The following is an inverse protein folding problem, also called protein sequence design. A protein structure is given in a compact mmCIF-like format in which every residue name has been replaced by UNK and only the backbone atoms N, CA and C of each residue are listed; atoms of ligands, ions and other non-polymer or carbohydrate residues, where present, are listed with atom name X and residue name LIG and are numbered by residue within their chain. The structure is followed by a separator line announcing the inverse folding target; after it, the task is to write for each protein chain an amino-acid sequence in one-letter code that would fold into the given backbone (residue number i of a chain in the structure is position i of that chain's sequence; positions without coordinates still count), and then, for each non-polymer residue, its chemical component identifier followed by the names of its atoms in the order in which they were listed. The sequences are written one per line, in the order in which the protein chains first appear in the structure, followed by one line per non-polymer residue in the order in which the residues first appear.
data_IF_406365433970
#
_entry.id   IF_406365433970
#
_cell.length_a   1.000
_cell.length_b   1.000
_cell.length_c   1.000
_cell.angle_alpha   90.00
_cell.angle_beta   90.00
_cell.angle_gamma   90.00
#
_symmetry.space_group_name_H-M   'P 1'
#
loop_
_entity.id
_entity.type
_entity.pdbx_description
1 polymer ?
#
# COMPACT_ATOMS: atom_id res chain seq x y z
N UNK A 1 -9.29 -9.15 -36.01
CA UNK A 1 -9.60 -10.27 -35.61
C UNK A 1 -9.48 -10.11 -33.47
N UNK A 2 -10.64 -9.48 -33.21
CA UNK A 2 -10.63 -9.21 -32.05
C UNK A 2 -10.82 -10.31 -30.91
N UNK A 3 -9.64 -10.85 -30.21
CA UNK A 3 -9.31 -12.31 -29.65
C UNK A 3 -10.26 -11.95 -28.29
N UNK A 4 -11.53 -12.68 -28.32
CA UNK A 4 -12.90 -13.00 -27.14
C UNK A 4 -12.09 -13.46 -26.06
N UNK A 5 -12.13 -12.56 -24.77
CA UNK A 5 -12.51 -13.05 -23.31
C UNK A 5 -11.20 -13.35 -22.95
N UNK A 6 -10.49 -12.77 -21.92
CA UNK A 6 -10.19 -12.99 -20.46
C UNK A 6 -11.51 -13.84 -19.96
N UNK A 7 -12.26 -14.88 -19.78
CA UNK A 7 -12.43 -15.44 -19.08
C UNK A 7 -12.38 -16.20 -17.93
N UNK A 8 -12.33 -15.30 -16.21
CA UNK A 8 -12.21 -15.35 -15.43
C UNK A 8 -12.40 -16.97 -15.23
N UNK A 9 -11.79 -17.79 -14.89
CA UNK A 9 -11.82 -18.90 -14.50
C UNK A 9 -13.28 -18.94 -13.18
N UNK A 10 -14.39 -19.69 -13.51
CA UNK A 10 -15.20 -20.47 -12.13
C UNK A 10 -14.60 -20.54 -11.23
N UNK A 11 -15.36 -20.23 -10.00
CA UNK A 11 -14.63 -20.28 -8.34
C UNK A 11 -14.08 -21.77 -8.12
N UNK A 12 -14.63 -22.49 -9.07
CA UNK A 12 -14.55 -24.16 -8.50
C UNK A 12 -12.51 -24.53 -9.27
N UNK A 13 -13.02 -24.28 -10.82
CA UNK A 13 -11.79 -24.00 -11.43
C UNK A 13 -10.26 -23.23 -11.18
N UNK A 14 -10.68 -22.08 -10.20
CA UNK A 14 -9.88 -21.64 -9.52
C UNK A 14 -9.25 -21.90 -8.36
N UNK A 15 -9.81 -22.85 -7.37
CA UNK A 15 -9.52 -23.33 -6.43
C UNK A 15 -8.36 -24.50 -6.82
N UNK A 16 -9.24 -24.86 -8.18
CA UNK A 16 -8.09 -25.95 -8.76
C UNK A 16 -6.82 -26.07 -9.07
N UNK A 17 -6.83 -24.91 -10.33
CA UNK A 17 -5.68 -24.15 -10.35
C UNK A 17 -4.91 -23.61 -9.53
N UNK A 18 -5.19 -22.94 -8.62
CA UNK A 18 -4.76 -22.26 -7.44
C UNK A 18 -4.20 -23.68 -6.47
N UNK A 19 -4.40 -24.57 -6.26
CA UNK A 19 -4.06 -26.15 -5.74
C UNK A 19 -2.97 -26.58 -6.27
N UNK A 20 -3.13 -26.67 -7.96
CA UNK A 20 -2.14 -27.23 -8.57
C UNK A 20 -0.72 -25.88 -9.40
N UNK A 21 -0.84 -24.52 -8.62
CA UNK A 21 0.14 -23.56 -8.50
C UNK A 21 0.86 -23.70 -7.09
N UNK A 22 -0.04 -23.74 -6.09
CA UNK A 22 0.57 -24.03 -4.79
C UNK A 22 1.49 -25.23 -4.60
N UNK A 23 0.67 -26.69 -5.50
CA UNK A 23 2.01 -27.35 -5.56
C UNK A 23 3.12 -27.64 -6.39
N UNK A 24 3.43 -26.76 -7.61
CA UNK A 24 3.64 -26.94 -8.54
C UNK A 24 4.95 -25.27 -8.08
N UNK A 25 4.59 -25.07 -7.10
CA UNK A 25 5.38 -23.38 -6.18
C UNK A 25 6.19 -23.67 -5.31
N UNK A 26 7.69 -23.44 -6.32
CA UNK A 26 9.18 -23.97 -5.18
C UNK A 26 8.72 -22.57 -4.33
N UNK A 27 10.24 -22.34 -3.48
CA UNK A 27 10.34 -21.12 -2.73
C UNK A 27 10.08 -20.02 -3.35
N UNK A 28 9.77 -18.59 -2.76
CA UNK A 28 9.64 -17.52 -2.88
C UNK A 28 10.67 -17.27 -3.99
N UNK A 29 10.60 -16.42 -4.75
CA UNK A 29 11.74 -15.68 -5.35
C UNK A 29 13.21 -15.73 -4.63
N UNK A 30 13.83 -15.68 -5.69
CA UNK A 30 15.47 -15.02 -4.72
C UNK A 30 15.59 -13.93 -4.61
N UNK A 31 16.24 -13.85 -3.05
CA UNK A 31 16.27 -12.88 -2.19
C UNK A 31 14.55 -11.72 -1.63
N UNK A 32 13.58 -12.67 -2.23
CA UNK A 32 12.36 -11.76 -1.76
C UNK A 32 11.78 -12.45 -0.31
N UNK A 33 11.78 -11.64 0.88
CA UNK A 33 11.08 -11.99 1.77
C UNK A 33 9.59 -12.31 2.02
N UNK A 34 8.89 -12.74 2.88
CA UNK A 34 7.58 -12.57 3.02
C UNK A 34 7.02 -11.57 3.46
N UNK A 35 8.02 -10.33 3.77
CA UNK A 35 7.96 -8.99 4.06
C UNK A 35 7.78 -8.45 3.18
N UNK A 36 8.25 -8.32 2.01
CA UNK A 36 8.64 -8.08 0.97
C UNK A 36 7.54 -8.56 0.03
N UNK A 37 7.12 -9.22 0.22
CA UNK A 37 6.20 -9.98 -0.72
C UNK A 37 4.69 -9.13 -0.19
N UNK A 38 4.41 -8.79 1.56
CA UNK A 38 2.92 -8.46 2.01
C UNK A 38 3.76 -7.21 1.51
N UNK A 39 4.71 -6.31 1.29
CA UNK A 39 4.78 -4.90 0.85
C UNK A 39 4.10 -4.71 -0.73
N UNK A 40 4.72 -5.89 -1.46
CA UNK A 40 3.86 -5.99 -2.98
C UNK A 40 2.54 -6.16 -2.61
N UNK A 41 1.74 -7.15 -1.89
CA UNK A 41 0.80 -7.13 -2.50
C UNK A 41 0.06 -5.90 -2.09
N UNK A 42 0.36 -5.06 -0.63
CA UNK A 42 -0.33 -4.02 -0.65
C UNK A 42 -0.28 -2.80 -1.38
N UNK A 43 0.92 -2.83 -2.62
CA UNK A 43 1.51 -1.80 -3.65
C UNK A 43 0.04 -2.36 -5.04
N UNK A 44 0.18 -3.17 -5.01
CA UNK A 44 -0.62 -4.50 -6.16
C UNK A 44 -2.25 -4.27 -5.56
N UNK A 45 -2.50 -4.36 -4.52
CA UNK A 45 -4.15 -4.13 -4.15
C UNK A 45 -4.96 -4.06 -4.74
N UNK A 46 -5.22 -2.54 -5.48
CA UNK A 46 -5.97 -2.20 -6.27
C UNK A 46 -5.87 -2.84 -7.44
N UNK A 47 -4.47 -3.31 -7.55
CA UNK A 47 -4.99 -4.18 -9.16
C UNK A 47 -5.62 -5.49 -9.20
N UNK A 48 -5.33 -6.21 -7.56
CA UNK A 48 -6.01 -7.10 -7.57
C UNK A 48 -7.02 -7.17 -6.83
N UNK A 49 -7.79 -6.14 -7.15
CA UNK A 49 -9.11 -5.78 -6.14
C UNK A 49 -9.38 -5.98 -4.94
N UNK A 50 -8.05 -5.95 -3.99
CA UNK A 50 -8.22 -6.33 -2.70
C UNK A 50 -8.59 -5.06 -1.99
N UNK A 51 -9.58 -5.50 -0.99
CA UNK A 51 -10.55 -4.57 0.08
C UNK A 51 -9.11 -4.78 1.25
N UNK A 52 -9.30 -3.37 1.87
CA UNK A 52 -8.29 -3.57 3.53
C UNK A 52 -8.00 -4.46 4.10
N UNK A 53 -9.25 -5.04 4.01
CA UNK A 53 -9.97 -6.24 5.29
C UNK A 53 -9.32 -7.31 4.84
N UNK A 54 -9.14 -7.81 3.32
CA UNK A 54 -8.30 -8.97 2.66
C UNK A 54 -6.78 -8.66 3.06
N UNK A 55 -6.07 -7.98 2.89
CA UNK A 55 -4.46 -6.82 3.05
C UNK A 55 -4.57 -7.15 4.50
N UNK A 56 -5.15 -7.00 5.13
CA UNK A 56 -4.45 -7.38 6.77
C UNK A 56 -4.65 -8.65 6.98
N UNK A 57 -6.02 -9.84 6.77
CA UNK A 57 -5.69 -11.18 6.86
C UNK A 57 -4.60 -11.63 6.37
N UNK A 58 -4.28 -11.46 5.20
CA UNK A 58 -3.18 -11.87 4.97
C UNK A 58 -2.09 -11.64 5.76
N UNK A 59 -1.85 -10.20 6.39
CA UNK A 59 -0.44 -9.67 6.76
C UNK A 59 -0.75 -10.52 8.45
N UNK A 60 -1.82 -10.94 8.89
CA UNK A 60 -2.15 -11.50 9.88
C UNK A 60 -1.06 -13.05 9.49
N UNK A 61 -1.97 -13.40 8.50
CA UNK A 61 -1.15 -14.54 8.20
C UNK A 61 0.21 -14.93 8.12
N UNK A 62 0.78 -14.04 7.46
CA UNK A 62 2.11 -13.76 7.01
C UNK A 62 3.28 -14.04 8.65
N UNK A 63 1.94 -12.64 9.51
CA UNK A 63 2.94 -12.52 10.58
C UNK A 63 2.99 -14.08 11.37
N UNK A 64 1.91 -15.26 11.26
CA UNK A 64 1.68 -16.54 12.14
C UNK A 64 2.45 -17.64 11.00
N UNK A 65 2.44 -17.04 10.28
CA UNK A 65 3.91 -17.99 9.29
C UNK A 65 5.39 -17.69 9.66
N UNK A 66 5.82 -19.25 9.67
CA UNK A 66 7.20 -19.02 10.02
C UNK A 66 8.30 -18.95 8.57
N UNK A 67 9.70 -18.82 8.90
CA UNK A 67 10.61 -18.45 7.28
C UNK A 67 10.61 -20.00 6.78
N UNK A 68 10.58 -21.04 7.38
CA UNK A 68 10.84 -22.29 7.19
C UNK A 68 9.33 -22.91 6.25
N UNK A 69 8.34 -22.15 6.61
CA UNK A 69 7.07 -22.21 5.91
C UNK A 69 6.98 -22.02 4.09
N UNK A 70 7.65 -21.16 3.71
CA UNK A 70 7.97 -20.32 2.85
C UNK A 70 9.52 -21.06 1.97
N UNK A 71 9.60 -22.02 2.65
CA UNK A 71 10.64 -22.68 1.45
C UNK A 71 10.57 -23.46 0.83
N UNK A 72 11.39 -24.38 -0.11
CA UNK A 72 10.95 -25.40 -1.46
C UNK A 72 10.51 -26.56 -0.15
N UNK A 73 8.89 -26.96 -0.79
CA UNK A 73 8.95 -28.11 -0.18
C UNK A 73 7.98 -28.05 0.74
N UNK A 74 8.09 -26.83 1.55
CA UNK A 74 7.03 -26.72 3.02
C UNK A 74 5.89 -25.90 2.17
N UNK A 75 4.91 -25.69 3.06
CA UNK A 75 3.82 -24.77 2.58
C UNK A 75 3.06 -24.25 3.89
N UNK A 76 3.43 -22.81 3.18
CA UNK A 76 2.80 -21.90 4.79
C UNK A 76 1.18 -21.61 5.08
N UNK A 77 0.58 -22.97 6.03
CA UNK A 77 -0.48 -23.24 6.22
C UNK A 77 -0.28 -22.73 7.89
N UNK A 78 -2.18 -21.88 7.86
CA UNK A 78 -2.20 -21.39 9.06
C UNK A 78 -3.23 -22.14 10.03
N UNK A 79 -2.35 -22.79 11.21
CA UNK A 79 -3.60 -23.83 12.08
C UNK A 79 -3.94 -23.04 13.46
N UNK A 80 -4.35 -21.81 13.03
CA UNK A 80 -4.78 -21.04 14.41
C UNK A 80 -5.97 -21.31 14.10
N UNK A 81 -6.69 -21.17 15.23
CA UNK A 81 -8.44 -21.32 15.78
C UNK A 81 -8.92 -19.91 14.77
N UNK A 82 -10.30 -19.79 14.73
CA UNK A 82 -11.20 -18.74 14.11
C UNK A 82 -11.00 -17.62 15.25
N UNK A 83 -12.02 -18.20 16.25
CA UNK A 83 -11.72 -16.57 17.03
C UNK A 83 -10.64 -16.12 17.15
N UNK A 84 -9.52 -16.54 17.82
CA UNK A 84 -8.15 -16.41 17.99
C UNK A 84 -7.85 -15.22 16.58
N UNK A 85 -7.91 -15.67 15.51
CA UNK A 85 -8.05 -14.42 14.38
C UNK A 85 -9.01 -13.49 14.48
N UNK A 86 -10.04 -13.47 15.04
CA UNK A 86 -11.21 -12.95 14.65
C UNK A 86 -11.15 -12.00 15.97
N UNK A 87 -10.42 -11.90 16.48
CA UNK A 87 -9.81 -11.30 17.98
C UNK A 87 -9.03 -9.86 17.76
N UNK A 88 -7.97 -10.96 16.81
CA UNK A 88 -6.50 -10.25 16.25
C UNK A 88 -6.82 -8.85 15.71
N UNK A 89 -8.16 -9.61 15.00
CA UNK A 89 -8.21 -8.42 13.60
C UNK A 89 -9.51 -7.33 14.16
N UNK A 90 -9.79 -7.73 15.58
CA UNK A 90 -11.55 -7.41 15.58
C UNK A 90 -12.61 -7.33 14.84
N UNK A 91 -13.10 -8.47 14.45
CA UNK A 91 -13.86 -8.68 13.56
C UNK A 91 -14.46 -9.79 14.36
N UNK A 92 -15.84 -10.13 13.75
CA UNK A 92 -16.63 -11.05 13.78
C UNK A 92 -15.92 -12.48 12.98
N UNK A 93 -15.88 -13.70 13.68
CA UNK A 93 -15.97 -14.88 12.56
C UNK A 93 -16.17 -14.82 11.79
N UNK A 94 -17.80 -14.84 11.58
CA UNK A 94 -18.32 -14.76 9.84
C UNK A 94 -17.66 -13.54 9.24
N UNK A 95 -17.19 -12.74 9.34
CA UNK A 95 -16.78 -11.98 8.48
C UNK A 95 -15.13 -12.34 8.00
N UNK A 96 -14.72 -12.60 9.03
CA UNK A 96 -12.96 -13.30 8.44
C UNK A 96 -13.21 -14.85 7.34
N UNK A 97 -14.58 -15.48 7.80
CA UNK A 97 -14.86 -16.19 6.85
C UNK A 97 -15.44 -16.02 5.14
N UNK A 98 -15.88 -14.63 5.33
CA UNK A 98 -16.23 -13.86 4.41
C UNK A 98 -14.55 -13.15 3.90
N UNK A 99 -14.09 -13.17 3.99
CA UNK A 99 -12.36 -12.68 3.83
C UNK A 99 -11.75 -13.85 3.11
N UNK A 100 -12.22 -14.72 3.64
CA UNK A 100 -11.03 -15.89 3.46
C UNK A 100 -11.78 -16.22 2.13
N UNK A 101 -13.28 -16.62 2.14
CA UNK A 101 -13.73 -16.79 0.83
C UNK A 101 -13.61 -15.70 -0.43
N UNK A 102 -13.57 -14.62 -0.22
CA UNK A 102 -12.85 -13.85 -0.98
C UNK A 102 -11.54 -13.55 -1.80
N UNK A 103 -10.91 -14.23 -0.96
CA UNK A 103 -9.21 -14.58 -1.50
C UNK A 103 -8.99 -15.87 -1.72
N UNK A 104 -9.99 -16.70 -1.52
CA UNK A 104 -9.57 -18.09 -2.50
C UNK A 104 -10.35 -17.53 -3.54
N UNK A 105 -11.77 -17.21 -3.77
CA UNK A 105 -11.67 -16.62 -5.16
C UNK A 105 -10.85 -15.95 -5.99
N UNK A 106 -9.79 -15.01 -5.45
CA UNK A 106 -8.94 -14.71 -5.91
C UNK A 106 -7.95 -15.83 -6.20
N UNK A 107 -7.68 -16.89 -5.68
CA UNK A 107 -6.68 -17.78 -6.33
C UNK A 107 -5.54 -17.19 -5.37
N UNK A 108 -5.61 -16.76 -3.78
CA UNK A 108 -4.44 -15.93 -2.91
C UNK A 108 -4.34 -17.01 -1.57
N UNK A 109 -5.18 -17.85 -1.89
CA UNK A 109 -5.61 -18.95 -0.65
C UNK A 109 -6.40 -20.08 -0.94
N UNK A 110 -5.54 -21.12 -0.49
CA UNK A 110 -6.65 -22.52 -0.84
C UNK A 110 -6.95 -23.05 1.00
N UNK A 111 -7.60 -23.95 0.57
CA UNK A 111 -8.18 -24.43 2.26
C UNK A 111 -7.77 -26.31 2.52
N UNK A 112 -6.48 -26.04 3.39
CA UNK A 112 -6.42 -27.50 3.35
C UNK A 112 -7.09 -28.14 4.67
N UNK A 113 -7.71 -28.91 4.06
CA UNK A 113 -9.09 -29.40 5.32
C UNK A 113 -8.15 -30.69 5.73
N UNK A 114 -9.12 -31.22 6.82
CA UNK A 114 -9.27 -32.70 7.46
C UNK A 114 -10.54 -33.28 7.06
N UNK A 115 -11.27 -32.95 6.03
CA UNK A 115 -12.81 -33.12 6.06
C UNK A 115 -13.64 -32.16 6.70
N UNK A 116 -13.16 -31.53 7.90
CA UNK A 116 -14.59 -30.73 8.79
C UNK A 116 -13.99 -29.54 9.06
N UNK A 117 -13.15 -28.77 7.87
CA UNK A 117 -12.66 -27.65 8.14
C UNK A 117 -12.14 -27.26 9.62
N UNK A 118 -11.38 -28.04 10.40
CA UNK A 118 -11.16 -27.66 11.31
C UNK A 118 -9.64 -27.07 10.93
N UNK A 119 -9.61 -26.13 11.76
CA UNK A 119 -8.08 -26.08 11.85
C UNK A 119 -7.25 -25.65 13.14
N UNK A 120 -6.38 -26.85 12.65
CA UNK A 120 -5.07 -27.77 13.58
C UNK A 120 -3.93 -27.88 13.11
N UNK A 121 -3.14 -28.05 13.71
CA UNK A 121 -1.90 -28.40 13.60
C UNK A 121 -0.29 -28.57 14.17
N UNK A 122 0.47 -29.23 14.24
CA UNK A 122 1.66 -29.43 15.09
C UNK A 122 2.91 -28.90 14.35
N UNK A 123 3.71 -28.44 14.78
CA UNK A 123 4.87 -28.14 14.44
C UNK A 123 6.25 -29.56 15.30
N UNK A 124 7.41 -29.33 14.62
CA UNK A 124 8.44 -30.49 15.28
C UNK A 124 9.11 -29.62 16.23
N UNK A 125 9.08 -29.96 17.22
CA UNK A 125 9.82 -29.07 18.70
C UNK A 125 11.32 -28.58 17.92
N UNK A 126 12.34 -29.38 16.92
CA UNK A 126 13.39 -29.38 17.20
C UNK A 126 13.73 -28.17 15.57
N UNK A 127 13.08 -28.32 15.00
CA UNK A 127 13.36 -28.18 13.30
C UNK A 127 12.42 -27.04 13.03
N UNK A 128 10.98 -26.95 13.31
CA UNK A 128 10.37 -25.83 13.48
C UNK A 128 8.89 -26.02 12.38
N UNK A 129 9.10 -27.23 11.46
CA UNK A 129 8.58 -27.32 10.34
C UNK A 129 7.11 -27.96 10.68
N UNK A 130 5.91 -27.53 10.11
CA UNK A 130 5.02 -28.27 10.32
C UNK A 130 4.94 -29.85 9.81
N UNK A 131 4.62 -30.55 11.19
CA UNK A 131 4.28 -31.96 10.64
C UNK A 131 3.24 -32.47 10.31
N UNK A 132 2.05 -31.57 10.47
CA UNK A 132 1.02 -31.60 10.09
C UNK A 132 0.29 -30.59 10.37
N UNK A 133 -0.58 -29.95 9.52
CA UNK A 133 -1.67 -28.92 9.61
C UNK A 133 -2.68 -28.77 8.89
N UNK A 134 -4.32 -28.20 9.10
CA UNK A 134 -4.83 -27.77 8.47
C UNK A 134 -5.37 -26.45 8.89
N UNK A 135 -6.22 -25.77 7.52
CA UNK A 135 -6.55 -24.34 7.57
C UNK A 135 -6.07 -23.72 6.56
N UNK A 136 -6.15 -22.16 6.35
CA UNK A 136 -5.79 -21.29 5.04
C UNK A 136 -4.80 -21.87 4.93
N UNK A 137 -4.35 -21.90 3.75
CA UNK A 137 -2.45 -22.08 3.00
C UNK A 137 -2.08 -20.76 2.16
N UNK A 138 -1.35 -20.25 2.29
CA UNK A 138 -0.72 -19.21 1.25
C UNK A 138 0.15 -19.99 0.49
N UNK A 139 0.73 -20.69 0.34
CA UNK A 139 0.88 -21.21 -1.05
C UNK A 139 0.49 -20.42 -2.45
N UNK A 140 -1.13 -20.68 -2.98
CA UNK A 140 -1.08 -19.97 -3.80
C UNK A 140 -0.29 -18.83 -4.04
N UNK A 141 -0.44 -17.65 -2.70
CA UNK A 141 0.33 -16.01 -3.10
C UNK A 141 1.82 -16.39 -2.83
N UNK A 142 2.02 -17.49 -2.58
CA UNK A 142 3.66 -17.92 -2.96
C UNK A 142 4.29 -17.78 -4.33
N UNK A 143 3.01 -19.13 -4.47
CA UNK A 143 3.34 -19.02 -6.92
C UNK A 143 2.88 -17.70 -7.34
N UNK A 144 2.33 -16.84 -6.48
CA UNK A 144 2.27 -15.57 -7.42
C UNK A 144 3.06 -14.46 -6.95
N UNK A 145 4.03 -14.53 -6.38
CA UNK A 145 4.77 -13.74 -5.96
C UNK A 145 5.87 -12.62 -6.84
N UNK A 146 5.90 -13.30 -8.12
CA UNK A 146 6.60 -12.61 -9.07
C UNK A 146 5.57 -11.77 -10.02
N UNK A 147 4.37 -12.24 -10.03
CA UNK A 147 3.16 -11.36 -10.42
C UNK A 147 2.69 -9.85 -9.89
N UNK A 148 2.88 -10.61 -8.57
CA UNK A 148 2.12 -9.79 -7.35
C UNK A 148 3.40 -8.29 -7.26
N UNK A 149 4.77 -8.83 -7.40
CA UNK A 149 5.83 -8.00 -7.18
C UNK A 149 5.95 -6.91 -8.68
N UNK A 150 5.48 -7.82 -10.15
CA UNK A 150 5.44 -6.71 -11.18
C UNK A 150 4.08 -6.03 -10.84
N UNK A 151 3.19 -6.35 -10.47
CA UNK A 151 1.97 -5.46 -10.10
C UNK A 151 2.11 -4.72 -9.42
N UNK A 152 3.03 -4.83 -8.09
CA UNK A 152 3.12 -3.52 -7.24
C UNK A 152 4.39 -2.16 -8.32
N UNK A 153 5.22 -3.10 -8.81
CA UNK A 153 6.46 -1.93 -9.96
C UNK A 153 5.97 -1.64 -10.53
N UNK A 154 4.76 -1.80 -11.42
CA UNK A 154 3.99 -1.10 -12.06
C UNK A 154 3.22 0.23 -11.52
N UNK A 155 2.29 -0.20 -10.83
CA UNK A 155 1.81 0.71 -9.96
C UNK A 155 2.92 1.54 -8.80
N UNK A 156 3.60 1.58 -8.47
CA UNK A 156 4.87 2.44 -8.11
C UNK A 156 5.66 3.11 -9.26
N UNK A 157 5.62 2.95 -10.58
CA UNK A 157 5.93 3.56 -11.74
C UNK A 157 4.70 4.48 -12.13
N UNK A 158 3.63 4.17 -12.46
CA UNK A 158 2.59 4.93 -12.74
C UNK A 158 2.26 5.94 -11.81
N UNK A 159 2.63 5.70 -10.20
CA UNK A 159 2.97 7.13 -9.31
C UNK A 159 3.95 7.68 -9.12
N UNK A 160 5.01 7.18 -9.78
CA UNK A 160 6.33 8.72 -10.09
C UNK A 160 6.04 9.30 -10.92
N UNK A 161 5.77 8.87 -12.53
CA UNK A 161 5.27 9.56 -13.38
C UNK A 161 4.15 10.33 -13.30
N UNK A 162 2.74 9.87 -12.74
CA UNK A 162 1.90 11.18 -11.84
C UNK A 162 2.45 12.17 -11.07
N UNK A 163 3.76 11.71 -10.08
CA UNK A 163 3.94 12.87 -9.64
C UNK A 163 5.13 13.84 -10.32
N UNK A 164 6.07 13.20 -11.23
CA UNK A 164 6.68 14.02 -11.94
C UNK A 164 5.94 15.09 -12.83
N UNK A 165 4.86 14.36 -13.29
CA UNK A 165 4.05 15.28 -14.30
C UNK A 165 2.93 16.15 -13.39
N UNK A 166 2.74 16.39 -12.13
CA UNK A 166 2.08 17.09 -11.09
C UNK A 166 3.25 17.97 -11.40
N UNK A 167 4.53 17.94 -10.58
CA UNK A 167 5.76 18.79 -10.54
C UNK A 167 6.05 19.67 -11.77
N UNK A 168 6.43 19.16 -13.08
CA UNK A 168 5.99 19.75 -14.44
C UNK A 168 5.25 20.55 -14.57
N UNK A 169 3.83 19.72 -14.48
CA UNK A 169 2.74 21.11 -15.25
C UNK A 169 2.64 22.65 -13.48
N UNK A 170 2.75 22.12 -12.33
CA UNK A 170 2.75 23.35 -11.75
C UNK A 170 4.09 24.21 -11.75
N UNK A 171 5.17 23.97 -12.23
CA UNK A 171 6.74 24.85 -12.65
C UNK A 171 6.16 25.55 -13.75
N UNK A 172 5.77 24.60 -14.93
CA UNK A 172 5.33 25.45 -16.29
C UNK A 172 4.25 26.69 -15.92
N UNK A 173 3.10 26.43 -14.96
CA UNK A 173 2.10 27.10 -14.91
C UNK A 173 3.06 28.65 -13.78
N UNK A 174 3.94 28.37 -13.26
CA UNK A 174 4.73 29.41 -12.42
C UNK A 174 5.36 30.15 -13.46
N UNK A 175 6.00 29.80 -14.24
CA UNK A 175 6.61 30.12 -15.11
C UNK A 175 6.22 31.21 -16.20
N UNK A 176 4.85 30.37 -16.79
CA UNK A 176 3.54 30.87 -17.45
C UNK A 176 3.40 32.11 -17.03
N UNK A 177 2.75 32.09 -15.95
CA UNK A 177 2.42 33.65 -15.19
C UNK A 177 3.41 34.49 -15.19
N UNK A 178 4.68 34.20 -14.70
CA UNK A 178 5.66 35.18 -14.68
C UNK A 178 5.67 35.99 -16.17
N UNK A 179 5.86 34.97 -17.04
CA UNK A 179 6.25 35.42 -18.67
C UNK A 179 5.28 36.63 -19.28
N UNK A 180 3.78 36.09 -18.98
CA UNK A 180 2.77 36.42 -19.33
C UNK A 180 2.51 37.98 -18.93
N UNK A 181 3.02 38.00 -16.94
CA UNK A 181 3.02 39.17 -16.65
C UNK A 181 3.93 40.32 -17.62
N UNK A 182 5.18 39.40 -17.74
CA UNK A 182 6.46 40.72 -18.40
C UNK A 182 5.64 40.61 -19.93
N UNK A 183 5.15 39.48 -20.63
CA UNK A 183 4.38 40.42 -22.00
C UNK A 183 3.32 41.65 -22.44
N UNK A 184 2.86 41.91 -21.21
CA UNK A 184 1.59 42.64 -20.54
C UNK A 184 0.46 42.61 -21.83
N UNK A 185 -0.09 43.46 -22.13
CA UNK A 185 -1.89 43.52 -22.64
C UNK A 185 -1.52 42.95 -24.17
N UNK A 186 -0.16 42.74 -24.81
CA UNK A 186 -0.17 41.86 -25.69
C UNK A 186 -0.09 40.54 -26.22
N UNK A 187 -0.44 39.77 -24.88
CA UNK A 187 -0.51 38.50 -24.79
C UNK A 187 -2.22 38.44 -24.01
N UNK A 188 -2.68 39.34 -24.27
CA UNK A 188 -4.26 39.19 -23.04
C UNK A 188 -5.29 37.97 -23.91
N UNK A 189 -4.73 37.40 -25.02
CA UNK A 189 -5.79 36.12 -25.75
C UNK A 189 -5.13 34.80 -24.70
N UNK A 190 -3.69 34.85 -24.89
CA UNK A 190 -3.19 33.71 -24.17
C UNK A 190 -3.28 33.80 -22.33
N UNK A 191 -3.44 35.14 -22.35
CA UNK A 191 -3.42 35.26 -20.61
C UNK A 191 -5.04 34.69 -20.52
N UNK A 192 -5.84 34.57 -21.23
CA UNK A 192 -6.85 34.05 -21.17
C UNK A 192 -7.28 32.38 -21.05
N UNK A 193 -6.68 32.24 -21.99
CA UNK A 193 -6.69 30.57 -22.10
C UNK A 193 -5.72 30.11 -21.03
N UNK A 194 -4.79 30.82 -20.61
CA UNK A 194 -4.32 30.15 -19.55
C UNK A 194 -4.83 30.32 -18.17
N UNK A 195 -5.99 31.10 -17.84
CA UNK A 195 -6.81 31.20 -16.92
C UNK A 195 -8.08 30.40 -17.21
N UNK A 196 -8.52 30.07 -18.02
CA UNK A 196 -9.62 28.96 -18.11
C UNK A 196 -9.02 27.35 -17.89
N UNK A 197 -7.75 26.83 -17.86
CA UNK A 197 -6.69 26.00 -17.69
C UNK A 197 -6.99 26.01 -16.06
N UNK A 198 -7.36 24.66 -15.66
CA UNK A 198 -7.77 24.07 -14.08
C UNK A 198 -6.37 24.29 -13.38
N UNK A 199 -6.86 25.22 -12.45
CA UNK A 199 -5.48 25.37 -11.42
C UNK A 199 -5.27 24.22 -10.94
N UNK A 200 -6.02 23.11 -10.77
CA UNK A 200 -5.46 22.00 -9.28
C UNK A 200 -5.92 20.48 -10.43
N UNK A 201 -5.39 19.61 -10.18
CA UNK A 201 -5.49 18.21 -11.23
C UNK A 201 -5.59 17.55 -9.76
N UNK A 202 -6.88 16.76 -9.07
CA UNK A 202 -7.12 16.02 -7.98
C UNK A 202 -5.81 14.92 -7.81
N UNK A 203 -5.87 13.94 -7.34
CA UNK A 203 -4.91 13.22 -6.45
C UNK A 203 -5.09 11.78 -7.25
N UNK A 204 -6.78 11.72 -7.91
CA UNK A 204 -6.95 10.49 -8.75
C UNK A 204 -6.39 10.77 -10.29
N UNK A 205 -6.57 12.21 -10.93
CA UNK A 205 -6.60 12.11 -12.27
C UNK A 205 -5.22 11.15 -12.86
N UNK A 206 -6.00 10.48 -14.14
CA UNK A 206 -5.47 9.59 -14.62
C UNK A 206 -4.18 10.06 -15.44
N UNK A 207 -2.74 9.75 -15.80
CA UNK A 207 -1.30 10.02 -16.58
C UNK A 207 -2.18 10.55 -17.88
N UNK A 208 -3.04 9.89 -18.64
CA UNK A 208 -3.43 10.46 -20.07
C UNK A 208 -3.45 12.09 -19.94
N UNK A 209 -4.54 12.37 -18.90
CA UNK A 209 -4.78 13.80 -18.52
C UNK A 209 -3.72 14.43 -17.62
N UNK A 210 -3.23 14.05 -17.33
CA UNK A 210 -1.70 15.01 -16.67
C UNK A 210 -0.67 15.24 -17.74
N UNK A 211 -0.66 14.52 -18.86
CA UNK A 211 0.23 14.29 -20.07
C UNK A 211 -0.76 15.32 -21.10
N UNK A 212 -1.89 15.25 -21.27
CA UNK A 212 -3.01 16.09 -21.61
C UNK A 212 -2.47 17.99 -21.56
N UNK A 213 -2.67 18.35 -20.48
CA UNK A 213 -2.71 19.55 -19.42
C UNK A 213 -1.32 20.00 -19.62
N UNK A 214 -0.50 19.36 -19.35
CA UNK A 214 1.45 19.45 -19.60
C UNK A 214 1.19 19.92 -21.28
N UNK A 215 1.08 19.01 -22.25
CA UNK A 215 1.10 19.68 -23.66
C UNK A 215 0.36 20.66 -23.76
N UNK A 216 -0.95 21.23 -23.24
CA UNK A 216 -1.66 22.29 -23.62
C UNK A 216 -0.72 23.29 -22.95
N UNK A 217 -0.49 23.51 -21.57
CA UNK A 217 0.21 24.35 -21.13
C UNK A 217 1.74 24.63 -21.74
N UNK A 218 2.99 23.59 -22.42
CA UNK A 218 4.18 23.81 -23.52
C UNK A 218 3.52 24.66 -24.29
N UNK A 219 2.38 24.39 -25.29
CA UNK A 219 1.70 24.69 -26.04
C UNK A 219 1.43 26.40 -26.33
N UNK A 220 0.90 26.86 -24.98
CA UNK A 220 0.79 28.06 -24.37
C UNK A 220 1.84 28.75 -24.51
N UNK A 221 3.05 28.74 -24.04
CA UNK A 221 4.49 28.90 -23.45
C UNK A 221 5.23 28.99 -24.60
N UNK A 222 5.37 28.06 -25.56
CA UNK A 222 5.93 28.18 -27.37
C UNK A 222 5.00 28.96 -27.94
N UNK A 223 4.10 29.44 -27.79
CA UNK A 223 3.29 30.35 -28.63
C UNK A 223 3.59 32.34 -27.93
N UNK A 224 3.18 31.82 -26.90
CA UNK A 224 4.09 33.31 -25.84
C UNK A 224 5.25 33.73 -26.70
N UNK A 225 6.71 32.50 -26.30
CA UNK A 225 7.54 32.58 -27.15
C UNK A 225 8.34 33.45 -28.63
N UNK A 226 7.16 32.67 -29.30
CA UNK A 226 7.07 32.84 -30.91
C UNK A 226 6.51 34.11 -30.95
N UNK A 227 5.88 34.99 -29.82
CA UNK A 227 4.94 36.44 -30.18
C UNK A 227 6.22 37.44 -29.44
N UNK A 228 7.28 36.90 -28.49
CA UNK A 228 8.48 37.86 -27.68
C UNK A 228 9.11 37.75 -29.04
N UNK A 229 9.79 36.45 -29.72
CA UNK A 229 11.09 36.73 -30.39
C UNK A 229 10.31 37.25 -31.87
N UNK A 230 9.14 37.69 -32.36
CA UNK A 230 8.54 38.35 -33.43
C UNK A 230 8.95 40.50 -32.74
N UNK A 231 8.95 40.23 -31.60
CA UNK A 231 9.20 41.50 -31.37
C UNK A 231 10.90 42.09 -31.29
N UNK A 232 11.65 40.99 -30.82
CA UNK A 232 12.79 40.91 -30.82
C UNK A 232 13.85 41.31 -32.11
N UNK A 233 13.09 40.64 -33.24
CA UNK A 233 13.37 40.72 -34.39
C UNK A 233 13.24 41.95 -35.32
N UNK A 234 12.63 42.75 -34.90
CA UNK A 234 12.57 44.52 -35.03
C UNK A 234 13.20 45.79 -34.85
N UNK A 235 14.07 45.04 -34.03
CA UNK A 235 15.45 46.60 -34.01
C UNK A 235 16.71 46.25 -34.07
N UNK A 236 16.82 46.49 -35.97
CA UNK A 236 17.89 46.42 -36.75
C UNK A 236 17.85 47.93 -37.54
N UNK A 237 18.04 48.22 -36.62
CA UNK A 237 18.26 50.04 -36.97
C UNK A 237 18.71 51.09 -36.62
N UNK A 238 20.05 50.44 -36.96
CA UNK A 238 22.08 51.34 -36.43
C UNK A 238 21.26 52.76 -35.90
N UNK A 239 21.76 53.54 -35.08
CA UNK A 239 23.09 54.40 -34.95
C UNK A 239 23.29 54.36 -33.46
N UNK A 240 24.99 54.30 -33.71
CA UNK A 240 26.18 54.10 -32.65
C UNK A 240 26.11 55.09 -31.68
N UNK A 241 27.20 54.75 -30.41
CA UNK A 241 28.03 55.79 -30.16
C UNK A 241 29.22 54.82 -29.59
N UNK A 242 30.63 55.33 -29.76
CA UNK A 242 31.27 53.91 -28.83
C UNK A 242 31.90 54.86 -28.04
N UNK A 243 32.72 54.19 -27.15
CA UNK A 243 32.93 54.42 -25.72
C UNK A 243 33.06 52.85 -25.07
N UNK A 244 33.97 52.04 -24.63
CA UNK A 244 35.13 51.97 -24.20
C UNK A 244 35.49 51.96 -22.91
N UNK A 245 36.03 51.02 -22.13
CA UNK A 245 35.99 50.83 -21.25
C UNK A 245 36.30 48.90 -20.41
N UNK A 246 37.14 48.64 -20.83
CA UNK A 246 38.15 47.42 -20.28
C UNK A 246 37.27 46.52 -19.03
N UNK A 247 37.44 45.15 -19.44
CA UNK A 247 36.99 44.03 -18.29
C UNK A 247 37.06 42.97 -18.71
N UNK A 248 38.79 42.50 -17.88
CA UNK A 248 39.16 40.79 -18.32
C UNK A 248 37.93 39.90 -17.98
N UNK A 249 38.42 38.73 -19.09
CA UNK A 249 38.32 37.44 -18.94
C UNK A 249 39.20 36.68 -18.22
N UNK A 250 39.53 35.48 -17.72
CA UNK A 250 38.30 34.32 -18.03
C UNK A 250 37.86 33.50 -16.93
N UNK A 251 36.92 32.98 -17.06
CA UNK A 251 36.37 31.39 -16.60
C UNK A 251 37.28 30.74 -16.50
N UNK A 252 37.40 29.80 -15.53
CA UNK A 252 36.24 28.58 -15.24
C UNK A 252 36.69 28.02 -13.70
N UNK A 253 36.57 26.80 -13.74
CA UNK A 253 34.58 26.79 -12.55
C UNK A 253 34.96 26.40 -11.23
N UNK A 254 34.06 26.29 -10.58
CA UNK A 254 33.78 26.03 -9.39
C UNK A 254 33.11 24.73 -9.08
N UNK A 255 33.33 23.43 -9.67
CA UNK A 255 32.51 22.27 -9.13
C UNK A 255 31.17 22.11 -7.95
N UNK A 256 30.72 20.99 -7.83
CA UNK A 256 29.62 20.42 -7.13
C UNK A 256 29.57 19.97 -6.21
N UNK A 257 28.17 21.08 -5.26
CA UNK A 257 27.64 20.44 -4.04
C UNK A 257 27.07 19.32 -4.05
N UNK A 258 28.17 18.65 -3.40
CA UNK A 258 28.14 17.05 -2.50
C UNK A 258 27.39 17.52 -1.30
N UNK A 259 26.38 17.74 -0.88
CA UNK A 259 25.87 17.87 0.96
C UNK A 259 25.78 16.34 1.32
N UNK A 260 27.31 16.10 2.11
CA UNK A 260 27.07 14.70 3.20
C UNK A 260 26.29 14.99 3.99
N UNK A 261 25.05 14.66 4.24
CA UNK A 261 24.20 14.79 6.13
C UNK A 261 24.94 13.92 6.58
N UNK A 262 25.54 14.58 7.81
CA UNK A 262 25.64 14.16 8.95
C UNK A 262 25.10 13.15 9.85
N UNK A 263 25.15 11.96 9.44
CA UNK A 263 23.92 11.07 10.30
C UNK A 263 24.87 11.41 12.28
N UNK A 264 24.11 12.20 13.19
CA UNK A 264 24.10 12.36 14.39
C UNK A 264 23.96 10.90 14.60
N UNK A 265 24.93 10.25 15.32
CA UNK A 265 25.20 9.34 16.21
C UNK A 265 24.54 9.99 17.57
N UNK A 266 23.28 8.92 17.74
CA UNK A 266 22.65 8.48 19.12
C UNK A 266 22.72 6.91 19.70
N UNK A 267 23.23 7.09 20.69
CA UNK A 267 23.74 5.50 20.85
C UNK A 267 22.35 5.74 22.27
N UNK A 268 21.56 4.08 22.55
CA UNK A 268 20.47 3.35 22.76
C UNK A 268 21.32 3.26 24.29
N UNK A 269 20.97 3.78 25.33
CA UNK A 269 20.89 3.46 26.83
C UNK A 269 19.98 2.64 27.02
N UNK A 270 20.33 1.23 26.91
CA UNK A 270 19.79 -0.04 28.15
C UNK A 270 19.13 0.38 29.33
N UNK A 271 18.03 0.55 29.64
CA UNK A 271 17.21 0.49 30.65
C UNK A 271 16.63 -0.72 30.81
N UNK A 272 16.87 -2.13 31.41
CA UNK A 272 16.04 -2.86 31.90
C UNK A 272 14.99 -1.96 32.68
N UNK A 273 13.35 -2.13 33.15
CA UNK A 273 12.60 -1.50 34.31
C UNK A 273 12.08 -3.37 33.90
N UNK A 274 12.42 -3.48 35.44
CA UNK A 274 11.25 -5.01 36.00
C UNK A 274 9.96 -3.97 36.44
N UNK A 275 8.87 -4.88 35.50
CA UNK A 275 8.01 -4.82 35.91
C UNK A 275 7.37 -6.12 36.61
N UNK A 276 8.02 -6.29 37.65
CA UNK A 276 7.02 -7.39 38.93
C UNK A 276 5.94 -6.11 38.97
N UNK A 277 4.98 -6.23 38.89
CA UNK A 277 3.72 -6.40 39.75
C UNK A 277 2.41 -8.07 40.16
N UNK A 278 2.72 -8.45 41.14
CA UNK A 278 1.30 -8.88 41.94
C UNK A 278 0.14 -8.61 41.18
N UNK A 279 -0.78 -9.22 40.97
CA UNK A 279 -2.30 -8.83 40.77
C UNK A 279 -2.96 -10.30 40.61
N UNK A 280 -3.39 -10.86 41.44
CA UNK A 280 -4.49 -11.89 41.90
C UNK A 280 -5.58 -11.13 41.35
N UNK A 281 -6.04 -12.39 40.11
CA UNK A 281 -7.76 -11.47 40.16
C UNK A 281 -8.22 -13.90 40.18
N UNK A 282 -9.35 -14.08 40.72
CA UNK A 282 -9.99 -15.15 41.19
C UNK A 282 -10.79 -15.67 40.15
N UNK A 283 -10.31 -17.01 40.25
CA UNK A 283 -11.51 -18.13 40.17
C UNK A 283 -12.88 -17.80 39.98
N UNK A 284 -13.50 -18.42 39.05
CA UNK A 284 -15.16 -19.04 39.11
C UNK A 284 -14.83 -20.55 38.50
N UNK A 285 -15.23 -21.36 39.59
CA UNK A 285 -15.32 -23.05 39.45
C UNK A 285 -16.95 -23.21 38.81
N UNK A 286 -16.88 -24.10 37.96
CA UNK A 286 -18.52 -24.64 37.66
C UNK A 286 -18.00 -25.40 36.91
N UNK A 287 -19.32 -26.70 36.59
CA UNK A 287 -18.72 -28.33 36.33
C UNK A 287 -18.17 -28.79 35.38
N UNK A 288 -16.81 -29.31 34.94
CA UNK A 288 -16.67 -30.64 33.97
C UNK A 288 -17.63 -32.03 34.15
N UNK A 289 -18.49 -31.97 32.77
CA UNK A 289 -18.72 -33.41 32.52
C UNK A 289 -17.65 -34.38 32.36
N UNK A 290 -17.93 -35.32 32.40
CA UNK A 290 -16.59 -37.00 32.82
C UNK A 290 -16.02 -36.95 31.43
N UNK A 291 -14.74 -37.11 31.37
CA UNK A 291 -13.80 -38.44 30.82
C UNK A 291 -14.40 -39.18 29.15
N UNK A 292 -13.31 -38.84 28.38
CA UNK A 292 -13.67 -40.04 27.21
C UNK A 292 -12.22 -40.18 27.28
N UNK A 293 -11.54 -41.02 27.74
CA UNK A 293 -10.37 -41.50 27.83
C UNK A 293 -9.21 -41.49 26.47
N UNK A 294 -7.92 -40.75 26.44
CA UNK A 294 -7.43 -41.18 25.34
C UNK A 294 -6.06 -40.48 26.20
N UNK A 295 -5.19 -41.63 26.05
CA UNK A 295 -3.71 -41.63 26.26
C UNK A 295 -2.54 -40.44 26.82
N UNK A 296 -1.42 -41.15 27.31
CA UNK A 296 -0.42 -40.08 27.47
C UNK A 296 0.16 -39.35 26.54
N UNK A 297 -0.07 -38.27 25.79
CA UNK A 297 0.09 -37.72 24.40
C UNK A 297 -0.27 -36.51 25.23
N UNK A 298 1.07 -35.57 25.70
CA UNK A 298 0.68 -34.30 26.27
C UNK A 298 1.07 -33.40 25.15
N UNK A 299 0.11 -32.40 24.76
CA UNK A 299 0.15 -31.12 23.56
C UNK A 299 1.38 -30.76 23.12
N UNK A 300 1.87 -30.64 22.34
CA UNK A 300 2.78 -29.14 22.12
C UNK A 300 1.93 -28.15 22.07
N UNK A 301 1.59 -27.50 22.34
CA UNK A 301 0.94 -26.56 22.31
C UNK A 301 1.61 -25.22 21.45
N UNK A 302 1.03 -25.20 20.27
CA UNK A 302 1.34 -24.12 19.31
C UNK A 302 0.98 -22.77 20.21
N UNK A 303 1.74 -21.87 20.87
CA UNK A 303 1.08 -20.50 21.38
C UNK A 303 -0.09 -20.17 20.73
N UNK A 304 -0.79 -19.66 21.68
CA UNK A 304 -1.87 -18.24 20.87
C UNK A 304 -1.30 -17.37 20.00
N UNK A 305 -1.74 -16.80 19.49
CA UNK A 305 -1.78 -15.52 18.34
C UNK A 305 -0.26 -14.77 19.36
N UNK A 306 0.61 -14.38 18.88
CA UNK A 306 1.02 -13.55 20.06
C UNK A 306 0.94 -12.26 20.15
N UNK A 307 1.26 -11.46 21.43
CA UNK A 307 0.35 -9.91 21.41
C UNK A 307 0.84 -8.97 20.60
N UNK A 308 2.37 -9.09 20.38
CA UNK A 308 2.97 -8.27 19.01
C UNK A 308 2.17 -8.24 17.84
N UNK A 309 1.79 -9.29 17.76
CA UNK A 309 0.77 -9.26 15.87
C UNK A 309 -0.51 -9.01 16.21
N UNK A 310 -1.16 -9.41 17.31
CA UNK A 310 -2.34 -8.53 17.79
C UNK A 310 -2.38 -7.34 17.51
N UNK A 311 -1.31 -6.60 18.36
CA UNK A 311 -0.79 -5.10 18.26
C UNK A 311 -0.78 -4.30 16.47
N UNK A 312 -0.01 -5.25 16.04
CA UNK A 312 -0.48 -4.91 14.67
C UNK A 312 -1.24 -5.07 13.63
N UNK A 313 -1.72 -5.66 13.76
CA UNK A 313 -3.23 -6.32 12.92
C UNK A 313 -4.42 -5.87 13.50
N UNK A 314 -4.65 -4.61 14.49
CA UNK A 314 -5.66 -4.00 14.84
C UNK A 314 -5.56 -2.61 14.04
N UNK A 315 -6.42 -1.94 13.43
CA UNK A 315 -6.44 -0.77 12.80
C UNK A 315 -6.21 -0.07 13.83
N UNK A 316 -5.17 1.16 13.65
CA UNK A 316 -4.83 2.16 14.17
C UNK A 316 -5.97 3.36 14.49
N UNK A 317 -7.19 2.68 15.04
CA UNK A 317 -8.43 4.05 15.33
C UNK A 317 -8.20 4.55 16.52
N UNK A 318 -7.33 5.54 15.76
CA UNK A 318 -6.87 6.90 16.91
C UNK A 318 -7.90 7.46 16.59
N UNK A 319 -9.29 7.37 17.04
CA UNK A 319 -10.25 8.30 16.73
C UNK A 319 -10.71 8.31 18.15
N UNK A 320 -10.84 9.41 19.03
CA UNK A 320 -11.41 9.96 20.38
C UNK A 320 -12.74 9.66 19.96
N UNK A 321 -13.59 8.66 20.59
CA UNK A 321 -15.32 9.14 20.67
C UNK A 321 -15.35 10.38 20.95
N UNK A 322 -15.60 11.62 19.92
CA UNK A 322 -16.34 12.98 20.36
C UNK A 322 -17.94 12.71 21.39
N UNK A 323 -17.55 13.46 22.83
CA UNK A 323 -18.61 13.93 23.67
C UNK A 323 -19.93 13.88 23.13
N UNK A 324 -20.91 12.69 23.33
CA UNK A 324 -22.42 12.61 23.29
C UNK A 324 -22.69 14.06 23.74
N UNK A 325 -22.53 15.35 23.60
CA UNK A 325 -23.73 16.52 23.99
C UNK A 325 -25.21 16.42 24.04
N UNK A 326 -25.72 16.10 25.40
CA UNK A 326 -26.71 16.02 24.96
C UNK A 326 -27.72 17.69 25.13
N UNK A 327 -27.84 17.95 24.71
CA UNK A 327 -28.81 19.19 23.89
C UNK A 327 -30.22 19.10 24.25
N UNK A 328 -30.87 19.04 25.12
CA UNK A 328 -32.11 18.85 25.81
C UNK A 328 -32.54 20.62 24.77
N UNK A 329 -33.54 20.81 23.96
CA UNK A 329 -34.06 21.51 23.60
C UNK A 329 -35.13 21.64 22.78
N UNK A 330 -36.28 21.78 23.98
CA UNK A 330 -37.86 21.97 23.56
C UNK A 330 -38.06 23.23 23.10
N UNK A 331 -38.53 23.51 21.92
CA UNK A 331 -38.65 24.86 21.52
C UNK A 331 -40.16 24.93 20.61
N UNK A 332 -41.49 25.63 20.80
CA UNK A 332 -42.71 25.08 20.71
C UNK A 332 -42.90 25.21 19.01
N UNK A 333 -44.21 24.98 19.04
CA UNK A 333 -44.94 24.36 17.31
C UNK A 333 -45.40 26.50 17.06
N UNK A 334 -45.10 26.70 15.96
CA UNK A 334 -45.76 28.32 15.50
C UNK A 334 -46.34 27.34 13.98
N UNK A 335 -47.52 27.48 13.76
CA UNK A 335 -48.25 27.16 12.79
C UNK A 335 -48.48 28.89 12.29
N UNK A 336 -48.46 28.60 10.95
CA UNK A 336 -49.98 28.92 10.68
C UNK A 336 -49.93 28.24 9.08
N UNK A 337 -51.71 28.35 8.93
CA UNK A 337 -52.26 27.99 7.14
C UNK A 337 -52.38 26.83 7.04
#
# INVERSE_FOLDING_TARGET
MLEKTDCRPGPGRRAALAEEEAAAAGALPEGMSRWQLVACLRGAAPALGLSAGMVALIELYVDLSWPQDWEAGAEPIIPVPLCEIAEALGRSERQIRNLERALAERGLIIWRDSGNRHRRGRRDRRTGHLRWAYGPSLGPLRARAEEIAALAARARAERAEARRLRLAISALRRSLREALEEAGPGAGDLARRFADLPARAPAGTPIAELVRRRAELVALRAALEARQGVRDTGDDGTTGRLSGGAGDGPADPARPVTGKAEISRRQPTDTHKDLSMNGSCRAAAGPRPEALAAGPGGRPDLPGIPAWAVARARPVNGGTPGRAGFGSGIGPRIGPE
#
